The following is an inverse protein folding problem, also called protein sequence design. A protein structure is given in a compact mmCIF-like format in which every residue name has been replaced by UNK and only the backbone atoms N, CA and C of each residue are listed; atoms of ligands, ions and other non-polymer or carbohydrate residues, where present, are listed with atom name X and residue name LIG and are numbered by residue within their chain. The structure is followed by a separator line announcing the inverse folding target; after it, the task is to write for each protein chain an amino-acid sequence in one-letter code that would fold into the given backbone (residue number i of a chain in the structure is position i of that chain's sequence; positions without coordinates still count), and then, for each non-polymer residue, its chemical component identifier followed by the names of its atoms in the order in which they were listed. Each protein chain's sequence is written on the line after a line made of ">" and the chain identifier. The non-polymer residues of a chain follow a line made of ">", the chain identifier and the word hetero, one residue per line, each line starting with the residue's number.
data_IF_479471359501
#
_entry.id   IF_479471359501
#
_cell.length_a   1.000
_cell.length_b   1.000
_cell.length_c   1.000
_cell.angle_alpha   90.00
_cell.angle_beta   90.00
_cell.angle_gamma   90.00
#
_symmetry.space_group_name_H-M   'P 1'
#
loop_
_entity.id
_entity.type
_entity.pdbx_description
1 polymer ?
#
# COMPACT_ATOMS: atom_id res chain seq x y z
N UNK A 1 31.78 38.43 -14.23
CA UNK A 1 31.11 37.16 -14.08
C UNK A 1 29.59 37.71 -14.92
N UNK A 2 29.34 37.25 -15.73
CA UNK A 2 28.08 37.01 -16.44
C UNK A 2 27.60 36.30 -16.85
N UNK A 3 26.45 35.41 -16.70
CA UNK A 3 25.78 34.52 -16.74
C UNK A 3 25.34 33.98 -18.37
N UNK A 4 25.58 32.68 -18.98
CA UNK A 4 25.50 32.26 -20.03
C UNK A 4 24.05 32.26 -19.90
N UNK A 5 23.34 33.40 -20.67
CA UNK A 5 21.73 33.23 -20.89
C UNK A 5 21.53 32.08 -22.30
N UNK A 6 20.79 31.43 -21.55
CA UNK A 6 20.54 29.96 -21.57
C UNK A 6 19.89 30.43 -23.26
N UNK A 7 20.01 30.14 -24.78
CA UNK A 7 19.11 30.72 -25.70
C UNK A 7 18.85 30.15 -26.09
N UNK A 8 18.04 28.49 -25.09
CA UNK A 8 17.17 27.80 -25.09
C UNK A 8 16.01 28.27 -24.69
N UNK A 9 15.63 29.10 -23.89
CA UNK A 9 14.85 29.66 -22.62
C UNK A 9 13.69 30.22 -23.22
N UNK A 10 13.77 31.23 -24.52
CA UNK A 10 12.88 31.85 -25.62
C UNK A 10 11.90 30.75 -26.05
N UNK A 11 13.12 29.53 -27.03
CA UNK A 11 12.67 28.66 -27.52
C UNK A 11 11.50 27.68 -27.00
N UNK A 12 11.73 27.18 -25.45
CA UNK A 12 11.24 26.72 -24.87
C UNK A 12 9.60 26.80 -24.34
N UNK A 13 9.91 28.75 -24.32
CA UNK A 13 8.98 29.08 -23.47
C UNK A 13 7.67 29.53 -25.25
N UNK A 14 8.63 29.67 -26.01
CA UNK A 14 7.28 29.43 -27.36
C UNK A 14 6.92 28.46 -27.68
N UNK A 15 7.47 27.09 -27.17
CA UNK A 15 6.75 25.50 -27.56
C UNK A 15 5.62 25.72 -26.59
N UNK A 16 6.18 26.07 -25.08
CA UNK A 16 4.76 25.89 -24.38
C UNK A 16 3.94 26.83 -24.40
N UNK A 17 3.62 27.82 -24.91
CA UNK A 17 3.09 28.71 -25.24
C UNK A 17 1.99 28.41 -26.37
N UNK A 18 2.84 27.83 -27.35
CA UNK A 18 1.99 27.44 -28.80
C UNK A 18 1.24 26.32 -28.20
N UNK A 19 1.63 25.23 -27.67
CA UNK A 19 0.86 23.70 -26.88
C UNK A 19 -0.05 23.94 -26.19
N UNK A 20 0.25 25.05 -24.87
CA UNK A 20 -1.10 25.41 -24.38
C UNK A 20 -2.10 25.96 -25.12
N UNK A 21 -1.34 26.98 -26.66
CA UNK A 21 -2.58 27.10 -27.23
C UNK A 21 -3.23 26.28 -28.04
N UNK A 22 -2.61 25.39 -28.46
CA UNK A 22 -3.52 24.43 -29.15
C UNK A 22 -4.39 23.50 -28.66
N UNK A 23 -3.95 23.11 -27.09
CA UNK A 23 -4.64 22.74 -26.21
C UNK A 23 -5.79 23.11 -25.54
N UNK A 24 -6.10 24.07 -25.58
CA UNK A 24 -7.45 25.73 -25.24
C UNK A 24 -7.94 25.16 -26.80
N UNK A 25 -7.34 25.57 -27.86
CA UNK A 25 -8.18 25.76 -28.97
C UNK A 25 -8.81 24.01 -29.15
N UNK A 26 -8.37 23.71 -28.87
CA UNK A 26 -9.21 21.77 -29.35
C UNK A 26 -10.11 21.05 -27.76
N UNK A 27 -9.88 21.86 -26.68
CA UNK A 27 -10.38 21.29 -25.04
C UNK A 27 -10.45 22.45 -24.73
N UNK A 28 -11.79 23.35 -24.60
CA UNK A 28 -11.56 24.32 -23.93
C UNK A 28 -11.13 23.81 -22.66
N UNK A 29 -10.89 25.26 -21.81
CA UNK A 29 -10.17 25.78 -20.58
C UNK A 29 -10.44 24.91 -19.44
N UNK A 30 -11.85 25.00 -19.11
CA UNK A 30 -12.54 23.60 -18.02
C UNK A 30 -12.46 22.04 -18.43
N UNK A 31 -11.91 21.90 -19.85
CA UNK A 31 -11.46 20.53 -20.16
C UNK A 31 -10.26 20.13 -19.90
N UNK A 32 -9.22 21.20 -20.26
CA UNK A 32 -8.07 20.67 -19.85
C UNK A 32 -7.91 20.42 -18.88
N UNK A 33 -8.46 21.23 -17.50
CA UNK A 33 -8.47 21.09 -15.86
C UNK A 33 -8.88 19.88 -15.39
N UNK A 34 -9.93 20.21 -16.11
CA UNK A 34 -10.84 18.22 -15.83
C UNK A 34 -10.34 17.08 -15.81
N UNK A 35 -9.99 17.18 -17.23
CA UNK A 35 -9.23 15.81 -17.87
C UNK A 35 -7.86 15.30 -16.68
N UNK A 36 -7.05 16.78 -16.65
CA UNK A 36 -5.67 16.33 -15.96
C UNK A 36 -6.25 15.91 -14.45
N UNK A 37 -6.65 16.78 -13.48
CA UNK A 37 -7.87 16.44 -12.49
C UNK A 37 -8.66 15.52 -12.18
N UNK A 38 -8.75 14.96 -13.45
CA UNK A 38 -9.83 13.60 -12.80
C UNK A 38 -8.91 12.43 -12.93
N UNK A 39 -7.99 12.24 -13.48
CA UNK A 39 -7.23 10.88 -12.71
C UNK A 39 -6.52 11.17 -11.67
N UNK A 40 -6.14 12.34 -10.78
CA UNK A 40 -5.96 12.97 -9.87
C UNK A 40 -6.76 11.92 -8.80
N UNK A 41 -7.91 12.68 -9.11
CA UNK A 41 -9.35 12.28 -8.35
C UNK A 41 -9.86 10.67 -8.07
N UNK A 42 -9.54 10.13 -8.69
CA UNK A 42 -9.94 8.67 -9.23
C UNK A 42 -8.76 7.59 -8.31
N UNK A 43 -7.43 7.84 -8.66
CA UNK A 43 -6.01 7.84 -7.70
C UNK A 43 -6.48 8.34 -6.50
N UNK A 44 -7.11 9.42 -5.95
CA UNK A 44 -6.96 9.69 -4.30
C UNK A 44 -8.26 8.74 -3.68
N UNK A 45 -9.24 8.50 -4.97
CA UNK A 45 -10.63 7.37 -4.10
C UNK A 45 -10.06 6.07 -4.20
N UNK A 46 -9.43 5.79 -5.49
CA UNK A 46 -8.57 4.46 -5.00
C UNK A 46 -7.58 4.24 -3.89
N UNK A 47 -6.90 5.18 -3.55
CA UNK A 47 -5.88 4.85 -2.46
C UNK A 47 -7.06 5.41 -0.95
N UNK A 48 -7.63 5.86 -0.68
CA UNK A 48 -9.20 5.74 -0.29
C UNK A 48 -9.64 4.66 0.62
N UNK A 49 -10.23 4.19 -0.24
CA UNK A 49 -10.44 2.48 -0.74
C UNK A 49 -9.92 1.26 -0.39
N UNK A 50 -8.53 1.81 -0.77
CA UNK A 50 -7.46 0.68 -0.43
C UNK A 50 -7.07 0.79 1.26
N UNK A 51 -7.19 2.63 2.26
CA UNK A 51 -6.80 2.64 3.10
C UNK A 51 -7.60 2.31 4.08
N UNK A 52 -9.47 2.23 3.66
CA UNK A 52 -10.45 1.38 4.64
C UNK A 52 -9.99 -0.08 4.56
N UNK A 53 -9.95 -0.59 3.32
CA UNK A 53 -9.86 -1.93 3.48
C UNK A 53 -8.45 -2.75 4.68
N UNK A 54 -6.87 -1.57 4.26
CA UNK A 54 -6.24 -2.39 5.40
C UNK A 54 -6.08 -2.18 6.71
N UNK A 55 -7.49 -0.97 7.06
CA UNK A 55 -7.79 -0.90 8.69
C UNK A 55 -9.21 -1.57 9.10
N UNK A 56 -9.51 -2.68 7.71
CA UNK A 56 -9.89 -3.85 9.08
C UNK A 56 -9.47 -4.43 9.77
N UNK A 57 -9.47 -3.98 10.83
CA UNK A 57 -9.12 -5.37 12.33
C UNK A 57 -10.53 -6.04 12.80
N UNK A 58 -10.21 -7.12 12.81
CA UNK A 58 -11.65 -8.22 13.17
C UNK A 58 -11.85 -7.17 14.32
N UNK A 59 -13.25 -6.76 14.14
CA UNK A 59 -13.76 -5.77 15.65
C UNK A 59 -14.50 -6.79 16.75
N UNK A 60 -14.28 -7.79 16.41
CA UNK A 60 -14.98 -8.95 17.44
C UNK A 60 -13.82 -9.72 18.46
N UNK A 61 -13.86 -9.22 19.15
CA UNK A 61 -13.47 -10.16 20.38
C UNK A 61 -13.72 -11.76 20.56
N UNK A 62 -12.56 -12.26 20.80
CA UNK A 62 -13.36 -14.08 20.45
C UNK A 62 -14.56 -13.99 21.73
N UNK A 63 -15.19 -14.34 21.18
CA UNK A 63 -16.84 -14.80 21.77
C UNK A 63 -16.19 -16.40 22.63
N UNK A 64 -16.54 -16.46 24.09
CA UNK A 64 -15.82 -17.72 24.65
C UNK A 64 -16.81 -18.92 24.05
N UNK A 65 -16.69 -19.82 22.84
CA UNK A 65 -17.24 -20.67 22.25
C UNK A 65 -17.37 -22.05 23.04
N UNK A 66 -18.05 -22.78 22.83
CA UNK A 66 -18.29 -24.25 22.99
C UNK A 66 -17.37 -25.09 22.32
N UNK A 67 -16.62 -26.43 22.93
CA UNK A 67 -16.29 -26.97 21.94
C UNK A 67 -16.82 -27.50 20.45
N UNK A 68 -18.46 -28.01 20.38
CA UNK A 68 -19.32 -28.05 19.18
C UNK A 68 -19.19 -26.75 18.68
N UNK A 69 -18.99 -25.70 18.44
CA UNK A 69 -19.15 -24.50 18.04
C UNK A 69 -17.43 -24.04 17.56
N UNK A 70 -16.82 -24.01 18.28
CA UNK A 70 -15.17 -24.06 17.94
C UNK A 70 -15.00 -24.69 16.69
N UNK A 71 -15.65 -26.80 16.62
CA UNK A 71 -15.68 -27.29 15.48
C UNK A 71 -16.13 -26.90 14.16
N UNK A 72 -17.48 -26.09 14.54
CA UNK A 72 -18.47 -25.68 13.44
C UNK A 72 -17.93 -24.21 12.84
N UNK A 73 -16.73 -23.28 13.38
CA UNK A 73 -16.26 -22.07 12.91
C UNK A 73 -14.76 -22.84 12.36
N UNK A 74 -14.16 -23.50 12.81
CA UNK A 74 -13.18 -24.69 11.91
C UNK A 74 -13.29 -25.34 10.79
N UNK A 75 -14.74 -26.01 10.93
CA UNK A 75 -15.14 -25.94 9.65
C UNK A 75 -15.25 -25.06 8.64
N UNK A 76 -15.71 -24.08 9.21
CA UNK A 76 -16.35 -23.00 7.64
C UNK A 76 -14.79 -22.27 7.67
N UNK A 77 -13.74 -21.76 9.00
CA UNK A 77 -12.29 -21.63 8.58
C UNK A 77 -12.06 -22.21 7.37
N UNK A 78 -12.24 -23.68 7.33
CA UNK A 78 -11.24 -24.69 6.63
C UNK A 78 -12.33 -24.27 4.83
N UNK A 79 -13.14 -24.38 5.04
CA UNK A 79 -14.02 -24.05 3.99
C UNK A 79 -13.91 -22.64 3.24
N UNK A 80 -13.30 -21.54 3.87
CA UNK A 80 -13.23 -20.25 3.51
C UNK A 80 -11.47 -20.33 2.89
N UNK A 81 -10.71 -21.29 3.25
CA UNK A 81 -9.30 -21.20 2.65
C UNK A 81 -9.33 -22.30 1.51
N UNK A 82 -10.31 -23.46 1.40
CA UNK A 82 -10.37 -23.78 0.58
C UNK A 82 -10.64 -22.95 -0.80
N UNK A 83 -11.84 -21.79 -0.71
CA UNK A 83 -12.11 -20.94 -1.57
C UNK A 83 -10.90 -19.56 -2.30
N UNK A 84 -10.33 -19.32 -0.63
CA UNK A 84 -9.21 -18.29 -1.12
C UNK A 84 -7.88 -19.47 -2.36
N UNK A 85 -7.79 -20.41 -2.07
CA UNK A 85 -6.58 -21.54 -2.67
C UNK A 85 -7.21 -21.70 -3.85
N UNK A 86 -8.36 -21.60 -4.38
CA UNK A 86 -9.10 -21.81 -5.24
C UNK A 86 -8.99 -20.88 -6.41
N UNK A 87 -9.11 -19.24 -5.67
CA UNK A 87 -8.80 -18.04 -6.22
C UNK A 87 -7.51 -17.60 -6.88
N UNK A 88 -6.94 -18.01 -5.75
CA UNK A 88 -5.14 -17.81 -6.00
C UNK A 88 -4.81 -18.78 -7.09
N UNK A 89 -4.86 -19.69 -7.27
CA UNK A 89 -5.04 -20.92 -8.40
C UNK A 89 -5.50 -20.47 -9.40
N UNK A 90 -6.48 -19.99 -9.50
CA UNK A 90 -7.36 -19.28 -11.13
C UNK A 90 -6.47 -18.06 -11.35
N UNK A 91 -5.93 -17.09 -10.51
CA UNK A 91 -4.89 -16.22 -10.79
C UNK A 91 -3.79 -16.28 -11.14
N UNK A 92 -3.36 -17.66 -10.45
CA UNK A 92 -1.89 -17.70 -10.83
C UNK A 92 -2.03 -18.54 -11.94
N UNK A 93 -3.28 -19.05 -12.49
CA UNK A 93 -3.33 -19.73 -13.82
C UNK A 93 -3.22 -18.74 -15.57
N UNK A 94 -4.13 -17.47 -14.93
CA UNK A 94 -4.50 -16.39 -15.45
C UNK A 94 -2.99 -15.61 -15.50
N UNK A 95 -2.58 -15.17 -14.28
CA UNK A 95 -1.37 -14.48 -15.12
C UNK A 95 -0.28 -15.42 -14.01
N UNK A 96 1.19 -15.44 -14.86
CA UNK A 96 2.54 -15.88 -13.68
C UNK A 96 2.80 -14.89 -13.10
N UNK A 97 3.06 -13.67 -13.02
CA UNK A 97 3.58 -12.35 -12.39
C UNK A 97 2.36 -12.23 -11.13
N UNK A 98 1.55 -12.47 -10.79
CA UNK A 98 0.42 -12.56 -9.51
C UNK A 98 1.40 -13.73 -8.75
N UNK A 99 2.06 -15.37 -9.55
CA UNK A 99 2.52 -15.71 -8.43
C UNK A 99 3.96 -15.58 -7.84
N UNK A 100 5.19 -14.55 -8.76
CA UNK A 100 5.93 -14.07 -8.26
C UNK A 100 5.55 -12.92 -6.91
N UNK A 101 4.64 -12.27 -7.25
CA UNK A 101 4.03 -11.27 -6.12
C UNK A 101 3.53 -12.02 -5.08
N UNK A 102 2.64 -12.85 -5.02
CA UNK A 102 2.63 -13.64 -4.17
C UNK A 102 3.56 -14.26 -3.19
N UNK A 103 4.69 -14.73 -3.89
CA UNK A 103 5.57 -15.26 -3.16
C UNK A 103 6.51 -14.40 -2.18
N UNK A 104 6.69 -12.94 -2.96
CA UNK A 104 8.03 -11.92 -2.66
C UNK A 104 6.77 -11.46 -1.03
N UNK A 105 5.36 -11.05 -1.08
CA UNK A 105 4.61 -10.97 -0.52
C UNK A 105 4.60 -11.70 0.73
N UNK A 106 4.47 -13.18 0.54
CA UNK A 106 4.38 -14.46 1.58
C UNK A 106 6.31 -14.27 2.08
N UNK A 107 6.91 -13.79 2.00
CA UNK A 107 8.35 -13.80 2.93
C UNK A 107 8.10 -12.94 3.67
N UNK A 108 7.17 -11.34 3.27
CA UNK A 108 6.82 -10.72 4.44
C UNK A 108 6.37 -10.93 5.44
N UNK A 109 5.09 -11.36 5.45
CA UNK A 109 3.95 -11.48 5.65
C UNK A 109 3.93 -13.11 6.81
N UNK A 110 4.83 -13.96 5.93
CA UNK A 110 4.76 -15.61 7.15
C UNK A 110 5.38 -14.89 8.34
N UNK A 111 6.63 -14.35 8.67
CA UNK A 111 6.63 -13.83 9.84
C UNK A 111 6.17 -13.72 10.71
N UNK A 112 5.27 -12.59 10.11
CA UNK A 112 4.42 -11.94 10.97
C UNK A 112 3.04 -12.54 11.88
N UNK A 113 2.33 -13.18 10.52
CA UNK A 113 1.01 -14.62 10.90
C UNK A 113 1.89 -16.10 11.73
N UNK A 114 3.12 -16.07 11.79
CA UNK A 114 3.11 -17.44 11.98
C UNK A 114 4.43 -17.22 13.82
N UNK A 115 4.28 -15.28 13.93
CA UNK A 115 4.80 -15.16 15.00
C UNK A 115 3.89 -16.19 16.03
N UNK A 116 4.42 -16.25 17.32
CA UNK A 116 4.29 -16.45 18.79
C UNK A 116 3.47 -15.22 19.45
N UNK A 117 2.40 -15.46 20.32
CA UNK A 117 2.10 -14.15 21.70
C UNK A 117 3.51 -13.63 21.84
N UNK A 118 4.36 -13.91 21.77
CA UNK A 118 5.72 -13.69 22.88
C UNK A 118 6.65 -12.88 21.80
N UNK A 119 6.80 -13.69 20.82
CA UNK A 119 7.50 -12.77 19.33
C UNK A 119 6.20 -11.15 19.39
N UNK A 120 4.83 -11.38 19.04
CA UNK A 120 4.66 -10.42 18.80
C UNK A 120 4.61 -9.43 19.59
N UNK A 121 4.85 -9.39 20.94
CA UNK A 121 5.21 -8.14 21.81
C UNK A 121 6.65 -7.19 21.31
N UNK A 122 7.43 -7.95 20.69
CA UNK A 122 8.92 -7.75 20.36
C UNK A 122 8.63 -5.90 19.24
N UNK A 123 7.72 -6.53 18.33
CA UNK A 123 7.03 -5.81 16.91
C UNK A 123 6.35 -4.37 17.82
N UNK A 124 5.25 -4.56 19.33
CA UNK A 124 5.40 -3.41 19.55
C UNK A 124 6.32 -2.34 20.20
N UNK A 125 7.33 -2.83 20.76
CA UNK A 125 7.99 -2.19 21.43
C UNK A 125 8.83 -1.51 20.70
N UNK A 126 9.26 -1.28 19.42
CA UNK A 126 10.33 -0.46 18.70
C UNK A 126 9.99 0.62 18.30
N UNK A 127 8.95 1.28 19.14
CA UNK A 127 8.36 2.27 18.69
C UNK A 127 8.65 3.82 19.71
N UNK A 128 9.42 3.09 20.49
CA UNK A 128 9.91 3.71 22.15
C UNK A 128 11.49 3.74 22.41
N UNK A 129 12.07 3.57 21.76
CA UNK A 129 14.06 3.51 22.32
C UNK A 129 15.12 4.44 21.03
N UNK A 130 13.78 5.78 21.18
CA UNK A 130 15.43 6.75 20.84
C UNK A 130 15.99 6.96 21.93
N UNK A 131 17.24 6.68 22.48
CA UNK A 131 17.66 7.06 23.51
C UNK A 131 17.90 6.46 24.83
N UNK A 132 18.60 5.86 25.21
CA UNK A 132 19.56 5.19 26.29
C UNK A 132 20.14 4.90 26.05
N UNK A 133 21.68 5.11 25.24
CA UNK A 133 22.95 5.06 25.90
C UNK A 133 23.63 5.24 27.53
N UNK A 134 23.50 4.27 27.82
CA UNK A 134 23.99 4.31 29.44
C UNK A 134 25.94 3.96 29.26
N UNK A 135 26.39 5.31 29.17
CA UNK A 135 27.71 5.15 29.80
C UNK A 135 28.06 4.71 30.48
N UNK A 136 28.77 3.36 30.66
CA UNK A 136 29.82 3.08 31.59
C UNK A 136 30.91 3.62 31.47
N UNK A 137 31.36 4.66 32.60
CA UNK A 137 32.43 4.84 32.84
C UNK A 137 32.58 5.18 34.10
N UNK A 138 32.81 4.68 34.99
CA UNK A 138 33.69 5.10 36.13
C UNK A 138 34.48 3.98 36.84
N UNK A 139 35.04 2.95 37.16
CA UNK A 139 36.11 2.68 37.86
C UNK A 139 37.07 2.02 37.56
N UNK A 140 37.83 2.92 37.73
CA UNK A 140 39.33 2.63 38.34
C UNK A 140 40.52 4.21 39.04
#
# INVERSE_FOLDING_TARGET
>A
MAEGSKPDVPLFQLLTDLLQQVCYASAGPDLVESMSNQEEVELRAKIEALGLEVTKVPEQAPKHLDELEIAAELDKLSSRLDNVDNMISSAMASDPEVKSLLSSTADIWMPVITASADERRGFAGTSSEGSQEEQENSKQ
#
